data_IF_427510287042
#
_entry.id   IF_427510287042
#
_cell.length_a   1.000
_cell.length_b   1.000
_cell.length_c   1.000
_cell.angle_alpha   90.00
_cell.angle_beta   90.00
_cell.angle_gamma   90.00
#
_symmetry.space_group_name_H-M   'P 1'
#
loop_
_entity.id
_entity.type
_entity.pdbx_description
1 polymer ?
#
# COMPACT_ATOMS: atom_id res chain seq x y z
N UNK A 1 3.18 -2.02 9.90
CA UNK A 1 3.58 -0.71 9.49
C UNK A 1 3.18 0.40 9.80
N UNK A 2 2.42 0.85 9.39
CA UNK A 2 1.32 2.26 9.72
C UNK A 2 1.21 2.64 11.36
N UNK A 3 2.33 2.94 12.10
CA UNK A 3 2.16 2.79 13.24
C UNK A 3 4.04 2.83 13.83
N UNK A 4 4.15 2.49 15.50
CA UNK A 4 5.50 2.38 15.76
C UNK A 4 6.20 1.41 15.10
N UNK A 5 6.02 0.07 14.61
CA UNK A 5 6.31 -1.27 14.24
C UNK A 5 7.23 -2.10 15.17
N UNK A 6 7.15 -3.24 14.94
CA UNK A 6 7.57 -3.78 16.70
C UNK A 6 7.61 -5.48 16.01
N UNK A 7 8.21 -6.17 16.86
CA UNK A 7 8.05 -8.05 16.95
C UNK A 7 7.51 -7.92 18.51
N UNK A 8 6.68 -8.84 18.64
CA UNK A 8 6.08 -9.86 20.23
C UNK A 8 5.87 -10.94 19.87
N UNK A 9 7.15 -11.46 19.66
CA UNK A 9 7.31 -13.23 19.34
C UNK A 9 8.50 -13.62 19.94
N UNK A 10 8.92 -14.74 20.16
CA UNK A 10 10.24 -15.32 20.14
C UNK A 10 11.01 -15.30 18.80
N UNK A 11 12.29 -14.43 18.74
CA UNK A 11 12.75 -14.64 17.61
C UNK A 11 13.60 -15.99 17.48
N UNK A 12 13.72 -16.56 18.56
CA UNK A 12 14.55 -18.27 18.51
C UNK A 12 13.49 -19.15 17.98
N UNK A 13 12.26 -19.22 17.97
CA UNK A 13 11.61 -20.44 17.11
C UNK A 13 11.07 -19.57 15.41
N UNK A 14 12.60 -18.73 15.18
CA UNK A 14 11.74 -18.10 13.86
C UNK A 14 13.08 -19.24 13.20
N UNK A 15 12.66 -20.16 11.71
CA UNK A 15 13.54 -20.34 10.91
C UNK A 15 14.59 -19.26 9.94
N UNK A 16 15.11 -19.25 9.57
CA UNK A 16 16.30 -18.84 8.79
C UNK A 16 15.71 -17.83 7.89
N UNK A 17 14.81 -18.93 6.91
CA UNK A 17 14.07 -17.63 6.17
C UNK A 17 12.79 -16.43 6.52
N UNK A 18 12.43 -17.19 8.05
CA UNK A 18 11.76 -15.96 8.66
C UNK A 18 12.32 -15.35 9.33
N UNK A 19 13.29 -15.43 9.75
CA UNK A 19 14.81 -14.34 10.15
C UNK A 19 15.08 -13.39 9.26
N UNK A 20 15.06 -13.96 7.66
CA UNK A 20 15.48 -12.89 6.65
C UNK A 20 14.12 -11.87 6.32
N UNK A 21 13.20 -12.35 6.37
CA UNK A 21 11.63 -12.03 6.27
C UNK A 21 11.70 -10.38 7.25
N UNK A 22 12.00 -10.90 8.46
CA UNK A 22 12.49 -9.96 9.38
C UNK A 22 13.02 -8.54 9.44
N UNK A 23 14.59 -9.10 8.58
CA UNK A 23 15.62 -8.19 8.12
C UNK A 23 14.79 -7.13 7.57
N UNK A 24 14.10 -8.02 6.24
CA UNK A 24 13.73 -7.06 4.72
C UNK A 24 12.29 -6.33 5.36
N UNK A 25 11.94 -6.60 6.24
CA UNK A 25 10.57 -5.75 6.90
C UNK A 25 10.92 -4.48 7.67
N UNK A 26 12.25 -4.79 8.80
CA UNK A 26 12.92 -3.84 9.21
C UNK A 26 13.21 -2.78 8.21
N UNK A 27 14.39 -2.91 7.35
CA UNK A 27 14.67 -2.37 6.39
C UNK A 27 13.94 -1.70 5.47
N UNK A 28 12.58 -2.21 5.05
CA UNK A 28 11.43 -1.69 4.59
C UNK A 28 10.86 -0.43 5.75
N UNK A 29 10.63 -0.77 6.57
CA UNK A 29 10.15 -0.08 7.45
C UNK A 29 10.74 1.35 7.52
N UNK A 30 12.05 0.86 7.96
CA UNK A 30 12.96 2.17 8.00
C UNK A 30 13.22 3.20 6.96
N UNK A 31 12.74 3.05 5.67
CA UNK A 31 12.81 3.49 4.75
C UNK A 31 11.32 4.61 4.40
N UNK A 32 10.33 4.10 5.33
CA UNK A 32 9.07 4.60 4.91
C UNK A 32 8.95 5.40 6.82
N UNK A 33 9.94 5.30 7.27
CA UNK A 33 9.37 5.82 9.06
C UNK A 33 8.71 6.85 9.08
N UNK A 34 10.09 8.28 8.44
CA UNK A 34 9.59 9.50 8.60
C UNK A 34 8.52 9.59 8.10
N UNK A 35 7.83 8.79 6.54
CA UNK A 35 6.34 9.16 6.18
C UNK A 35 5.36 9.09 7.01
N UNK A 36 5.47 7.40 7.88
CA UNK A 36 4.74 7.19 8.36
C UNK A 36 4.81 7.54 10.11
N UNK A 37 5.57 8.36 10.49
CA UNK A 37 5.65 9.18 11.70
C UNK A 37 4.80 11.05 11.37
N UNK A 38 5.19 11.44 10.45
CA UNK A 38 5.27 12.83 10.45
C UNK A 38 4.00 13.19 9.39
N UNK A 39 4.02 11.79 8.49
CA UNK A 39 2.71 12.66 7.16
C UNK A 39 1.31 12.55 7.80
N UNK A 40 0.60 13.00 7.11
CA UNK A 40 -1.19 13.58 6.99
C UNK A 40 -1.61 11.87 7.00
N UNK A 41 -2.10 11.19 7.62
CA UNK A 41 -3.06 10.57 7.73
C UNK A 41 -4.28 9.95 6.64
N UNK A 42 -4.98 9.26 5.84
CA UNK A 42 -6.11 9.17 5.44
C UNK A 42 -6.56 7.81 5.64
N UNK A 43 -7.53 8.10 6.06
CA UNK A 43 -8.44 6.52 5.58
C UNK A 43 -9.71 7.45 4.80
N UNK A 44 -9.28 6.03 3.78
CA UNK A 44 -10.05 5.77 2.39
C UNK A 44 -10.85 4.64 2.36
N UNK A 45 -10.90 3.56 3.07
CA UNK A 45 -12.20 2.29 2.62
C UNK A 45 -12.49 2.19 4.33
N UNK A 46 -12.99 2.19 4.94
CA UNK A 46 -13.10 1.45 6.37
C UNK A 46 -13.38 -0.30 6.67
N UNK A 47 -13.13 -0.68 7.51
CA UNK A 47 -13.31 -1.75 7.56
C UNK A 47 -14.60 -1.82 7.98
N UNK A 48 -15.38 -1.19 9.12
CA UNK A 48 -16.51 -1.09 9.46
C UNK A 48 -17.58 -1.36 8.30
N UNK A 49 -17.47 -0.94 7.19
CA UNK A 49 -18.32 -0.63 6.27
C UNK A 49 -18.05 -1.10 4.93
N UNK A 50 -16.33 -2.06 4.82
CA UNK A 50 -16.47 -2.70 3.53
C UNK A 50 -15.29 -3.85 3.96
N UNK A 51 -15.46 -4.82 2.60
CA UNK A 51 -14.68 -6.38 2.97
C UNK A 51 -12.91 -5.49 2.41
N UNK A 52 -12.94 -4.33 2.11
CA UNK A 52 -11.55 -3.70 1.93
C UNK A 52 -11.50 -2.77 3.05
N UNK A 53 -10.34 -2.76 3.12
CA UNK A 53 -9.57 -1.23 4.26
C UNK A 53 -8.56 -0.46 3.47
N UNK A 54 -8.40 0.48 3.72
CA UNK A 54 -7.28 1.05 2.90
C UNK A 54 -7.39 2.44 3.59
N UNK A 55 -5.93 2.96 3.43
CA UNK A 55 -5.49 4.41 4.45
C UNK A 55 -4.42 4.44 3.72
N UNK A 56 -3.86 5.87 3.35
CA UNK A 56 -2.76 6.25 3.22
C UNK A 56 -1.82 7.02 4.46
N UNK A 57 -0.58 7.56 4.27
CA UNK A 57 0.04 8.17 4.27
C UNK A 57 0.68 9.63 3.45
N UNK A 58 0.52 10.84 3.63
CA UNK A 58 0.86 11.53 2.77
C UNK A 58 2.36 12.57 3.39
N UNK A 59 3.54 12.70 2.74
CA UNK A 59 4.36 13.96 3.36
C UNK A 59 3.89 15.14 3.12
N UNK A 60 4.21 16.14 4.35
CA UNK A 60 3.74 17.37 4.33
C UNK A 60 3.76 18.56 3.10
N UNK A 61 4.98 17.84 2.12
CA UNK A 61 5.33 18.66 0.84
C UNK A 61 4.06 18.04 -0.43
N UNK A 62 3.71 16.93 -0.18
CA UNK A 62 2.82 16.20 -0.78
C UNK A 62 3.51 15.37 -2.15
N UNK A 63 4.95 15.63 -1.77
CA UNK A 63 5.43 14.28 -2.76
C UNK A 63 5.84 13.12 -2.51
N UNK A 64 5.49 12.43 -1.33
CA UNK A 64 5.59 11.17 -1.03
C UNK A 64 3.71 10.90 -0.45
N UNK A 65 3.91 9.62 -1.23
CA UNK A 65 2.48 8.65 -0.43
C UNK A 65 3.25 7.11 0.20
N UNK A 66 2.47 6.93 1.12
CA UNK A 66 2.45 5.51 1.12
C UNK A 66 0.98 4.82 1.60
N UNK A 67 0.47 3.87 0.33
CA UNK A 67 -1.07 3.31 0.41
C UNK A 67 -1.01 1.94 1.10
N UNK A 68 -1.72 1.66 1.71
CA UNK A 68 -1.92 0.36 2.26
C UNK A 68 -3.62 -0.24 1.42
N UNK A 69 -3.40 -1.34 1.41
CA UNK A 69 -4.88 -1.87 0.40
C UNK A 69 -4.71 -3.45 1.38
N UNK A 70 -6.09 -3.48 2.02
CA UNK A 70 -6.15 -4.79 2.54
C UNK A 70 -7.38 -5.66 2.18
N UNK A 71 -7.72 -6.69 2.06
CA UNK A 71 -8.64 -7.64 1.83
C UNK A 71 -9.03 -8.55 2.66
N UNK A 72 -10.28 -8.40 3.97
CA UNK A 72 -10.83 -9.43 4.62
C UNK A 72 -10.74 -10.79 3.90
N UNK A 73 -11.48 -11.32 3.05
CA UNK A 73 -12.08 -12.62 2.72
C UNK A 73 -11.90 -12.25 1.19
N UNK A 74 -11.50 -13.20 0.32
CA UNK A 74 -11.66 -13.43 -1.32
C UNK A 74 -13.10 -13.72 -1.67
N UNK A 75 -12.99 -13.42 -2.48
CA UNK A 75 -15.01 -12.78 -3.33
C UNK A 75 -14.56 -13.70 -4.51
N UNK A 76 -15.46 -14.56 -5.09
CA UNK A 76 -15.72 -14.64 -6.57
C UNK A 76 -15.87 -14.18 -7.58
N UNK A 77 -15.42 -14.45 -8.15
CA UNK A 77 -15.21 -13.54 -9.73
C UNK A 77 -15.60 -12.08 -9.60
N UNK A 78 -14.59 -11.72 -8.78
CA UNK A 78 -14.96 -9.84 -8.32
C UNK A 78 -14.13 -9.23 -9.21
N UNK A 79 -15.02 -8.08 -9.84
CA UNK A 79 -14.22 -7.19 -10.96
C UNK A 79 -13.48 -6.78 -10.33
N UNK A 80 -12.70 -5.64 -11.44
CA UNK A 80 -11.57 -4.79 -10.75
C UNK A 80 -11.77 -3.86 -10.56
N UNK A 81 -10.85 -3.66 -9.51
CA UNK A 81 -11.05 -2.71 -8.28
C UNK A 81 -9.95 -1.42 -8.32
N UNK A 82 -10.50 -0.34 -8.63
CA UNK A 82 -10.48 1.33 -8.46
C UNK A 82 -9.92 1.29 -6.94
N UNK A 83 -9.27 2.38 -6.21
CA UNK A 83 -9.14 3.15 -5.20
C UNK A 83 -8.81 4.62 -5.41
N UNK A 84 -10.34 5.41 -5.47
CA UNK A 84 -9.68 6.76 -5.59
C UNK A 84 -8.52 7.75 -3.83
N UNK A 85 -7.93 8.14 -4.38
CA UNK A 85 -6.62 8.29 -3.63
C UNK A 85 -7.30 9.77 -3.20
N UNK A 86 -6.82 10.22 -2.25
CA UNK A 86 -6.28 11.88 -1.14
C UNK A 86 -5.18 12.60 -0.91
N UNK A 87 -5.69 13.71 -0.70
CA UNK A 87 -4.24 14.37 0.18
C UNK A 87 -2.99 14.53 -0.96
N UNK A 88 -2.81 13.89 -2.43
CA UNK A 88 -2.10 14.27 -3.61
C UNK A 88 -1.75 15.64 -3.65
N UNK A 89 -0.98 15.87 -4.34
CA UNK A 89 -0.96 17.19 -5.48
C UNK A 89 -1.42 16.68 -6.90
N UNK A 90 -3.06 17.62 -6.96
CA UNK A 90 -3.27 17.79 -8.72
C UNK A 90 -1.82 17.73 -9.77
N UNK A 91 -1.41 18.77 -9.46
CA UNK A 91 -0.43 19.25 -10.42
C UNK A 91 1.00 18.66 -10.95
N UNK A 92 1.24 17.32 -9.72
CA UNK A 92 2.58 16.41 -9.96
C UNK A 92 2.09 15.61 -10.66
N UNK A 93 3.00 14.87 -11.07
CA UNK A 93 3.54 13.32 -11.66
C UNK A 93 3.66 12.70 -10.33
N UNK A 94 3.27 11.71 -10.25
CA UNK A 94 3.64 10.11 -9.58
C UNK A 94 4.50 9.07 -9.95
N UNK A 95 5.35 8.47 -9.67
CA UNK A 95 6.29 7.10 -9.80
C UNK A 95 5.46 6.18 -8.76
N UNK A 96 4.82 5.21 -9.14
CA UNK A 96 3.69 4.40 -8.41
C UNK A 96 4.47 3.11 -8.10
N UNK A 97 5.19 2.75 -7.07
CA UNK A 97 5.94 1.23 -7.26
C UNK A 97 5.31 0.37 -6.38
N UNK A 98 4.37 -0.50 -6.83
CA UNK A 98 3.46 -1.88 -6.28
C UNK A 98 4.95 -2.51 -5.84
N UNK A 99 4.98 -3.03 -4.80
CA UNK A 99 5.50 -3.85 -3.76
C UNK A 99 5.35 -5.17 -4.63
N UNK A 100 6.69 -5.72 -5.11
CA UNK A 100 7.20 -7.32 -5.49
C UNK A 100 6.59 -7.50 -6.80
N UNK A 101 5.74 -6.19 -7.59
CA UNK A 101 4.53 -6.27 -8.91
C UNK A 101 5.53 -5.18 -9.56
N UNK A 102 5.86 -3.98 -9.41
CA UNK A 102 6.53 -3.03 -10.53
C UNK A 102 6.22 -1.91 -11.03
N UNK A 103 6.48 -0.81 -10.89
CA UNK A 103 6.59 0.60 -11.29
C UNK A 103 5.78 1.24 -12.42
N UNK A 104 4.77 1.82 -11.82
CA UNK A 104 3.75 2.99 -13.31
C UNK A 104 4.49 4.10 -12.82
N UNK A 105 5.15 4.62 -13.88
CA UNK A 105 5.47 6.12 -13.95
C UNK A 105 4.70 7.44 -14.72
N UNK A 106 5.04 8.31 -14.26
CA UNK A 106 4.44 9.98 -14.69
C UNK A 106 2.87 9.66 -14.11
N UNK A 107 1.85 9.04 -13.34
CA UNK A 107 1.10 9.05 -13.19
C UNK A 107 0.37 10.41 -12.43
N UNK A 108 -0.42 11.52 -13.31
CA UNK A 108 -0.97 12.39 -12.34
C UNK A 108 -1.63 12.12 -11.14
N UNK A 109 -0.91 12.88 -9.99
CA UNK A 109 -1.93 13.08 -8.52
C UNK A 109 -3.25 13.91 -9.05
N UNK A 110 -4.16 14.20 -9.80
CA UNK A 110 -5.63 14.44 -9.78
C UNK A 110 -6.04 13.12 -10.98
N UNK A 111 -5.45 12.43 -11.28
CA UNK A 111 -5.66 10.88 -12.32
C UNK A 111 -5.87 9.80 -10.76
N UNK A 112 -4.95 9.69 -10.20
CA UNK A 112 -5.01 9.36 -9.08
C UNK A 112 -6.07 9.46 -8.18
N UNK A 113 -6.34 10.52 -7.99
CA UNK A 113 -8.06 11.18 -7.10
C UNK A 113 -9.19 11.14 -7.75
N UNK A 114 -9.37 11.09 -8.91
CA UNK A 114 -10.75 11.25 -9.64
C UNK A 114 -10.65 10.46 -10.08
N UNK A 115 -9.81 9.08 -10.98
CA UNK A 115 -9.69 8.05 -11.67
C UNK A 115 -9.30 6.77 -10.62
N UNK A 116 -8.55 7.32 -10.08
CA UNK A 116 -8.31 5.89 -9.15
C UNK A 116 -7.43 5.27 -9.47
N UNK A 117 -6.25 4.35 -8.68
CA UNK A 117 -4.71 3.65 -8.05
C UNK A 117 -5.83 2.30 -8.23
N UNK A 118 -5.50 1.59 -9.30
CA UNK A 118 -5.90 0.28 -10.04
C UNK A 118 -5.14 -0.94 -8.94
N UNK A 119 -6.08 -1.79 -8.28
CA UNK A 119 -6.03 -2.61 -7.69
C UNK A 119 -5.69 -4.30 -7.97
N UNK A 120 -4.71 -4.67 -7.62
CA UNK A 120 -3.85 -6.21 -8.37
C UNK A 120 -3.38 -5.60 -9.44
N UNK A 121 -3.60 -6.35 -10.42
CA UNK A 121 -3.32 -6.46 -11.90
C UNK A 121 -4.18 -6.17 -12.41
N UNK A 122 -3.46 -5.74 -14.20
CA UNK A 122 -4.72 -6.03 -14.89
C UNK A 122 -4.91 -6.21 -16.02
N UNK A 123 -4.15 -7.24 -16.15
CA UNK A 123 -3.84 -8.13 -17.13
C UNK A 123 -3.50 -9.80 -16.70
N UNK A 124 -3.64 -10.12 -15.33
CA UNK A 124 -3.69 -11.27 -14.33
C UNK A 124 -5.10 -12.19 -14.49
N UNK A 125 -5.46 -13.20 -14.68
CA UNK A 125 -6.88 -13.46 -14.74
C UNK A 125 -6.94 -14.20 -13.14
N UNK A 126 -7.36 -12.92 -12.15
CA UNK A 126 -7.60 -13.50 -11.11
C UNK A 126 -6.92 -13.98 -10.02
N UNK A 127 -5.73 -14.51 -10.50
CA UNK A 127 -4.84 -15.48 -9.68
C UNK A 127 -3.22 -14.94 -8.69
N UNK A 128 -3.68 -13.70 -8.68
CA UNK A 128 -2.76 -13.23 -7.94
C UNK A 128 -2.94 -12.56 -6.69
N UNK A 129 -4.42 -12.37 -6.54
CA UNK A 129 -5.00 -12.12 -5.23
C UNK A 129 -5.59 -13.15 -4.71
N UNK A 130 -4.75 -14.42 -4.30
CA UNK A 130 -5.18 -15.44 -3.96
C UNK A 130 -5.40 -15.89 -2.77
N UNK A 131 -6.34 -15.89 -1.93
CA UNK A 131 -6.92 -15.98 -0.16
C UNK A 131 -6.98 -14.76 0.52
N UNK A 132 -7.61 -15.22 1.67
CA UNK A 132 -7.92 -14.24 2.85
C UNK A 132 -6.78 -13.28 2.92
N UNK A 133 -6.98 -12.36 3.60
CA UNK A 133 -6.02 -11.62 4.58
C UNK A 133 -5.35 -11.04 3.62
N UNK A 134 -5.48 -10.67 2.23
CA UNK A 134 -5.12 -9.94 1.20
C UNK A 134 -4.38 -8.45 1.13
N UNK A 135 -2.89 -7.95 1.21
CA UNK A 135 -2.54 -7.15 1.78
C UNK A 135 -1.59 -6.21 0.27
N UNK A 136 -1.63 -5.39 0.05
CA UNK A 136 -1.13 -4.58 -1.22
C UNK A 136 -0.57 -3.23 -0.87
N UNK A 137 0.85 -3.20 -0.84
CA UNK A 137 1.70 -1.84 -0.84
C UNK A 137 1.93 -0.92 -2.09
N UNK A 138 1.68 0.18 -1.84
CA UNK A 138 2.11 1.30 -3.00
C UNK A 138 2.59 2.19 -2.07
N UNK A 139 3.88 2.65 -2.82
CA UNK A 139 4.64 4.08 -2.72
C UNK A 139 4.35 4.70 -3.68
N UNK A 140 4.61 6.03 -3.69
CA UNK A 140 3.98 7.07 -4.63
C UNK A 140 5.12 7.73 -4.41
N UNK A 141 6.06 8.97 -5.48
CA UNK A 141 6.98 9.62 -5.34
C UNK A 141 6.81 10.50 -6.48
N UNK A 142 6.74 11.91 -6.01
CA UNK A 142 6.92 12.83 -7.30
C UNK A 142 8.17 12.96 -7.90
N UNK A 143 7.93 13.28 -9.18
CA UNK A 143 9.36 14.01 -9.93
C UNK A 143 9.33 15.68 -9.26
#
# INVERSE_FOLDING_TARGET
MFGTFGYEMDPKDLSEEEKEKVKEQIEEFKNYRELIAEGDFYRIKSPFESNDTVWMMVSKDKKEALVGYYRKSVEVNEGFKRVRLTGLNENLDYTVNKKNKGTLNKVGGDELMNVGLFIGEANTEHRDMQGDYYTELYYLKAE
#
